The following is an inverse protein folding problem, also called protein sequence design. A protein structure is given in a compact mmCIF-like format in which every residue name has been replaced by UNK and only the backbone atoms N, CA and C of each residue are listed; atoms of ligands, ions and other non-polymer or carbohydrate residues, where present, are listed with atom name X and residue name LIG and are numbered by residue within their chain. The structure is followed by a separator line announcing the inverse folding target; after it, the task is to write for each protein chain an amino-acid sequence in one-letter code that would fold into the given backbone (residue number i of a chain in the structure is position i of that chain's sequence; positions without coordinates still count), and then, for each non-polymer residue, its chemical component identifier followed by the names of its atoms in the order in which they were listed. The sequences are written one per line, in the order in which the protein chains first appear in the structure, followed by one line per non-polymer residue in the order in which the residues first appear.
data_IF_031869647104
#
_entry.id   IF_031869647104
#
_cell.length_a   1.000
_cell.length_b   1.000
_cell.length_c   1.000
_cell.angle_alpha   90.00
_cell.angle_beta   90.00
_cell.angle_gamma   90.00
#
_symmetry.space_group_name_H-M   'P 1'
#
loop_
_entity.id
_entity.type
_entity.pdbx_description
1 polymer ?
#
# COMPACT_ATOMS: atom_id res chain seq x y z
N UNK A 1 29.19 6.91 -1.47
CA UNK A 1 28.03 6.28 -2.46
C UNK A 1 26.74 6.56 -2.77
N UNK A 2 26.12 7.57 -3.68
CA UNK A 2 24.62 7.43 -3.33
C UNK A 2 24.37 7.03 -4.58
N UNK A 3 23.26 5.84 -3.73
CA UNK A 3 22.96 4.99 -4.95
C UNK A 3 21.31 6.01 -5.62
N UNK A 4 21.89 6.18 -6.89
CA UNK A 4 21.29 7.33 -7.78
C UNK A 4 19.80 6.25 -7.79
N UNK A 5 19.15 6.77 -7.36
CA UNK A 5 17.89 5.28 -7.98
C UNK A 5 17.93 6.07 -9.50
N UNK A 6 18.27 4.55 -10.18
CA UNK A 6 18.01 5.02 -12.12
C UNK A 6 16.48 5.04 -12.78
N UNK A 7 16.11 6.59 -12.72
CA UNK A 7 14.81 6.61 -13.04
C UNK A 7 14.64 6.21 -14.28
N UNK A 8 15.63 5.25 -15.41
CA UNK A 8 15.05 5.19 -16.79
C UNK A 8 15.51 3.86 -16.70
N UNK A 9 14.38 3.00 -16.26
CA UNK A 9 14.06 1.87 -17.21
C UNK A 9 12.46 1.30 -16.57
N UNK A 10 11.65 1.43 -17.35
CA UNK A 10 10.18 0.59 -17.80
C UNK A 10 10.45 -0.42 -17.59
N UNK A 11 11.13 -0.91 -16.30
CA UNK A 11 11.38 -2.33 -15.66
C UNK A 11 10.24 -3.21 -15.39
N UNK A 12 9.91 -3.86 -16.87
CA UNK A 12 8.17 -4.75 -16.53
C UNK A 12 8.91 -5.27 -15.66
N UNK A 13 7.77 -5.68 -14.75
CA UNK A 13 7.76 -6.23 -13.46
C UNK A 13 6.78 -7.56 -13.97
N UNK A 14 7.79 -9.08 -14.74
CA UNK A 14 7.05 -10.33 -14.82
C UNK A 14 6.85 -10.89 -13.19
N UNK A 15 4.91 -10.25 -12.93
CA UNK A 15 4.84 -11.41 -11.84
C UNK A 15 5.19 -12.22 -11.69
N UNK A 16 4.82 -13.34 -12.60
CA UNK A 16 6.01 -15.09 -12.43
C UNK A 16 6.98 -15.12 -11.77
N UNK A 17 7.81 -14.40 -12.26
CA UNK A 17 9.60 -14.52 -11.95
C UNK A 17 10.26 -13.53 -10.92
N UNK A 18 9.18 -12.15 -11.02
CA UNK A 18 9.79 -11.12 -9.97
C UNK A 18 10.15 -11.89 -8.70
N UNK A 19 11.02 -11.44 -7.90
CA UNK A 19 11.39 -11.35 -6.39
C UNK A 19 10.81 -10.75 -5.99
N UNK A 20 10.38 -11.07 -4.31
CA UNK A 20 9.75 -9.95 -3.13
C UNK A 20 10.41 -8.27 -3.43
N UNK A 21 11.53 -8.36 -3.48
CA UNK A 21 12.03 -7.31 -3.26
C UNK A 21 12.08 -6.26 -4.64
N UNK A 22 11.92 -7.05 -5.97
CA UNK A 22 11.11 -5.95 -6.97
C UNK A 22 10.08 -5.61 -6.95
N UNK A 23 8.96 -6.80 -6.56
CA UNK A 23 7.73 -6.13 -6.42
C UNK A 23 7.93 -4.89 -5.15
N UNK A 24 8.35 -4.96 -4.01
CA UNK A 24 8.47 -4.24 -3.21
C UNK A 24 8.78 -2.60 -3.32
N UNK A 25 10.30 -2.43 -4.50
CA UNK A 25 11.07 -1.59 -4.87
C UNK A 25 9.60 -1.03 -6.29
N UNK A 26 8.91 -1.75 -6.81
CA UNK A 26 8.31 -1.40 -7.77
C UNK A 26 6.78 -1.05 -7.14
N UNK A 27 6.09 -1.35 -6.03
CA UNK A 27 5.13 -0.79 -5.60
C UNK A 27 4.92 0.03 -4.57
N UNK A 28 6.75 0.62 -4.09
CA UNK A 28 6.66 1.99 -3.34
C UNK A 28 7.00 2.84 -4.54
N UNK A 29 7.46 2.57 -5.44
CA UNK A 29 7.57 3.95 -6.60
C UNK A 29 6.35 3.95 -6.97
N UNK A 30 5.59 2.93 -7.04
CA UNK A 30 4.15 3.33 -7.82
C UNK A 30 3.28 3.80 -7.03
N UNK A 31 3.37 3.85 -5.61
CA UNK A 31 2.61 4.39 -4.72
C UNK A 31 2.05 6.16 -5.20
N UNK A 32 3.23 6.62 -5.86
CA UNK A 32 3.10 7.99 -5.70
C UNK A 32 3.02 8.56 -7.23
N UNK A 33 1.76 8.95 -7.58
CA UNK A 33 1.50 9.42 -9.22
C UNK A 33 2.81 9.61 -10.22
N UNK A 34 3.70 11.08 -9.74
CA UNK A 34 4.65 11.18 -10.19
C UNK A 34 5.37 10.46 -11.01
N UNK A 35 6.20 9.12 -9.83
CA UNK A 35 6.99 8.61 -10.22
C UNK A 35 6.15 6.99 -10.62
N UNK A 36 5.26 7.00 -11.23
CA UNK A 36 4.21 5.72 -11.25
C UNK A 36 4.48 5.16 -12.62
N UNK A 37 4.96 4.18 -13.28
CA UNK A 37 4.93 3.19 -14.44
C UNK A 37 3.42 3.27 -14.37
N UNK A 38 2.71 3.36 -15.23
CA UNK A 38 1.10 2.89 -15.22
C UNK A 38 0.93 1.56 -15.61
N UNK A 39 1.91 1.26 -16.67
CA UNK A 39 1.62 -0.50 -17.25
C UNK A 39 2.17 -1.50 -15.86
N UNK A 40 3.58 -0.82 -15.25
CA UNK A 40 3.32 -1.85 -13.95
C UNK A 40 2.49 -1.66 -12.96
N UNK A 41 2.27 -0.38 -12.68
CA UNK A 41 1.08 -0.16 -11.57
C UNK A 41 -0.31 -0.98 -11.99
N UNK A 42 -0.13 -1.40 -12.73
CA UNK A 42 -1.53 -1.85 -13.32
C UNK A 42 -1.40 -3.00 -12.90
N UNK A 43 -0.21 -3.94 -13.51
CA UNK A 43 -0.05 -5.18 -13.03
C UNK A 43 0.14 -5.50 -11.76
N UNK A 44 0.69 -4.74 -11.02
CA UNK A 44 1.00 -5.09 -9.42
C UNK A 44 -0.55 -5.39 -8.55
N UNK A 45 -1.42 -4.18 -9.07
CA UNK A 45 -2.95 -4.21 -8.45
C UNK A 45 -4.12 -5.33 -9.02
N UNK A 46 -3.52 -5.75 -10.40
CA UNK A 46 -4.32 -6.73 -10.46
C UNK A 46 -4.90 -7.75 -9.83
N UNK A 47 -5.77 -8.84 -9.92
CA UNK A 47 -6.66 -9.01 -8.34
C UNK A 47 -5.67 -10.60 -8.73
N UNK A 48 -5.18 -11.42 -9.39
CA UNK A 48 -4.06 -12.53 -9.44
C UNK A 48 -2.91 -12.14 -8.37
N UNK A 49 -2.61 -10.67 -8.22
CA UNK A 49 -1.71 -10.50 -7.85
C UNK A 49 -1.52 -9.46 -6.86
N UNK A 50 -2.63 -8.64 -6.37
CA UNK A 50 -2.59 -7.95 -5.54
C UNK A 50 -2.11 -8.26 -4.17
N UNK A 51 -2.79 -9.57 -3.48
CA UNK A 51 -2.73 -9.75 -2.16
C UNK A 51 -1.00 -10.70 -2.09
N UNK A 52 -0.20 -10.72 -3.44
CA UNK A 52 1.05 -11.49 -3.01
C UNK A 52 2.13 -9.81 -2.72
N UNK A 53 1.28 -9.01 -3.91
CA UNK A 53 2.25 -7.22 -3.34
C UNK A 53 1.93 -7.02 -1.77
N UNK A 54 1.08 -6.81 -1.53
CA UNK A 54 0.75 -6.45 -0.23
C UNK A 54 1.22 -7.44 0.74
N UNK A 55 1.66 -8.64 0.50
CA UNK A 55 2.59 -9.63 1.92
C UNK A 55 3.72 -8.98 1.30
N UNK A 56 4.48 -9.25 0.26
CA UNK A 56 5.97 -8.84 0.09
C UNK A 56 6.09 -7.13 0.88
N UNK A 57 5.08 -6.13 0.68
CA UNK A 57 5.46 -4.91 1.21
C UNK A 57 5.35 -5.04 2.88
N UNK A 58 4.14 -5.67 3.40
CA UNK A 58 4.04 -6.06 4.98
C UNK A 58 5.23 -6.97 5.36
N UNK A 59 5.56 -7.83 4.57
CA UNK A 59 7.40 -8.47 4.75
C UNK A 59 8.34 -7.71 5.12
N UNK A 60 8.88 -6.88 4.11
CA UNK A 60 9.53 -6.03 4.03
C UNK A 60 9.30 -4.81 4.95
N UNK A 61 8.19 -4.63 5.60
CA UNK A 61 8.04 -3.23 6.43
C UNK A 61 8.02 -4.05 8.11
N UNK A 62 8.03 -5.72 8.52
CA UNK A 62 8.45 -5.96 9.08
C UNK A 62 9.53 -6.20 9.40
N UNK A 63 10.32 -6.57 8.35
CA UNK A 63 12.16 -6.52 8.73
C UNK A 63 12.26 -5.32 9.48
N UNK A 64 11.88 -4.15 8.47
CA UNK A 64 12.34 -2.87 8.68
C UNK A 64 11.75 -2.36 10.27
N UNK A 65 10.79 -2.68 11.11
CA UNK A 65 10.62 -2.75 12.04
C UNK A 65 11.70 -3.35 13.01
N UNK A 66 12.25 -4.55 12.60
CA UNK A 66 13.00 -5.61 13.36
C UNK A 66 14.47 -5.05 13.39
N UNK A 67 14.85 -4.63 12.26
CA UNK A 67 16.09 -3.98 12.18
C UNK A 67 15.96 -2.53 12.89
N UNK A 68 15.19 -1.50 12.77
CA UNK A 68 15.15 -0.34 13.63
C UNK A 68 15.03 -1.14 15.33
N UNK A 69 13.84 -1.93 15.53
CA UNK A 69 14.25 -2.23 17.13
C UNK A 69 15.65 -2.87 17.79
N UNK A 70 16.21 -3.64 16.73
CA UNK A 70 17.88 -4.37 16.89
C UNK A 70 18.73 -2.91 17.18
N UNK A 71 18.55 -1.46 15.99
CA UNK A 71 19.58 -0.66 15.86
C UNK A 71 19.18 0.06 17.04
N UNK A 72 18.19 0.22 17.36
CA UNK A 72 17.85 0.89 18.83
C UNK A 72 18.78 0.47 20.13
N UNK A 73 18.56 -0.68 20.23
CA UNK A 73 19.08 -1.40 20.92
C UNK A 73 21.13 -1.54 21.59
N UNK A 74 21.05 -1.78 19.99
CA UNK A 74 23.03 -1.70 19.72
C UNK A 74 23.37 0.12 19.98
N UNK A 75 22.12 0.76 19.83
CA UNK A 75 22.67 2.41 19.72
C UNK A 75 22.61 2.66 21.40
N UNK A 76 21.88 2.15 22.28
CA UNK A 76 21.85 2.26 23.53
C UNK A 76 22.80 1.61 24.17
N UNK A 77 23.08 0.15 23.94
CA UNK A 77 24.35 -0.37 24.50
C UNK A 77 25.67 0.33 24.19
N UNK A 78 25.68 1.17 23.24
CA UNK A 78 26.93 1.55 22.10
C UNK A 78 27.29 3.16 23.68
N UNK A 79 26.30 3.80 23.44
CA UNK A 79 25.79 4.97 24.45
C UNK A 79 26.25 4.62 25.78
N UNK A 80 25.62 3.81 26.68
CA UNK A 80 26.17 2.85 27.36
C UNK A 80 27.61 2.89 28.18
N UNK A 81 28.29 2.31 26.74
CA UNK A 81 29.72 1.87 27.01
C UNK A 81 30.04 2.68 26.23
N UNK A 82 29.96 4.14 26.32
CA UNK A 82 30.90 5.43 25.95
C UNK A 82 30.62 6.19 26.99
N UNK A 83 29.58 6.11 28.22
CA UNK A 83 29.86 6.54 29.48
C UNK A 83 30.10 6.04 30.56
N UNK A 84 29.91 4.58 30.46
CA UNK A 84 31.35 4.07 31.26
C UNK A 84 32.74 4.09 30.96
N UNK A 85 33.21 4.48 29.87
CA UNK A 85 34.18 4.94 29.91
C UNK A 85 35.02 6.36 30.57
N UNK A 86 34.06 7.39 30.40
CA UNK A 86 34.00 8.85 30.88
C UNK A 86 35.61 9.51 30.16
N UNK A 87 35.87 9.19 28.90
CA UNK A 87 36.61 10.15 28.31
C UNK A 87 36.02 11.08 27.08
N UNK A 88 36.88 12.06 27.03
CA UNK A 88 36.57 13.07 25.61
C UNK A 88 36.43 12.56 24.24
N UNK A 89 37.12 11.32 24.60
CA UNK A 89 37.55 10.59 23.54
C UNK A 89 35.91 9.42 22.94
N UNK A 90 35.28 9.04 24.01
CA UNK A 90 34.90 8.28 24.04
C UNK A 90 33.68 9.04 24.18
N UNK A 91 33.51 10.65 24.27
CA UNK A 91 32.19 11.51 24.24
C UNK A 91 32.36 11.84 22.37
N UNK A 92 33.25 11.82 21.44
CA UNK A 92 33.61 11.90 20.41
C UNK A 92 33.04 11.01 19.80
N UNK A 93 33.38 9.96 19.99
CA UNK A 93 32.97 8.09 19.30
C UNK A 93 31.62 8.39 19.50
N UNK A 94 31.02 8.72 20.61
CA UNK A 94 29.46 8.76 20.90
C UNK A 94 28.82 9.62 19.74
N UNK A 95 29.08 11.04 19.80
CA UNK A 95 29.01 11.99 18.44
C UNK A 95 28.45 11.47 17.34
N UNK A 96 29.76 10.36 16.93
CA UNK A 96 30.26 10.15 15.73
C UNK A 96 28.86 9.27 15.33
N UNK A 97 28.79 8.35 16.10
CA UNK A 97 27.78 6.84 16.02
C UNK A 97 26.38 7.50 16.05
N UNK A 98 25.94 8.52 16.76
CA UNK A 98 24.66 9.22 16.64
C UNK A 98 24.36 9.92 15.80
N UNK A 99 25.21 10.79 14.88
CA UNK A 99 24.77 10.90 13.69
C UNK A 99 25.07 10.35 12.41
N UNK A 100 25.34 8.90 12.72
CA UNK A 100 25.63 7.96 11.68
C UNK A 100 24.00 7.75 11.94
N UNK A 101 23.65 7.03 13.28
CA UNK A 101 22.02 6.30 13.75
C UNK A 101 21.48 7.28 13.63
N UNK A 102 21.35 8.62 13.01
CA UNK A 102 20.30 9.79 12.71
C UNK A 102 20.14 9.55 11.73
N UNK A 103 21.24 9.85 10.63
CA UNK A 103 20.85 9.43 9.28
C UNK A 103 19.83 8.03 9.05
N UNK A 104 20.40 7.26 9.47
CA UNK A 104 19.96 6.20 9.11
C UNK A 104 18.27 5.92 9.68
N UNK A 105 18.52 6.49 10.99
CA UNK A 105 17.28 6.13 11.35
C UNK A 105 15.69 7.01 10.56
N UNK A 106 16.21 8.43 10.14
CA UNK A 106 15.67 9.00 9.05
C UNK A 106 15.00 8.51 8.29
N UNK A 107 15.85 7.22 7.21
CA UNK A 107 15.88 6.91 6.06
C UNK A 107 14.74 5.53 6.47
N UNK A 108 15.31 4.98 7.53
CA UNK A 108 14.37 3.88 8.19
C UNK A 108 12.66 4.16 8.72
N UNK A 109 12.49 5.49 9.01
CA UNK A 109 11.19 6.15 9.24
C UNK A 109 10.72 5.97 7.75
N UNK A 110 11.20 7.21 7.14
CA UNK A 110 10.57 7.50 5.56
C UNK A 110 10.41 6.12 5.28
N UNK A 111 11.20 4.73 4.84
CA UNK A 111 10.74 3.61 4.46
C UNK A 111 9.62 3.14 5.05
N UNK A 112 9.07 3.35 6.34
CA UNK A 112 8.04 2.73 7.07
C UNK A 112 6.86 3.65 6.72
N UNK A 113 6.75 5.04 6.58
CA UNK A 113 5.58 5.38 6.45
C UNK A 113 5.50 5.13 4.78
N UNK A 114 6.35 5.36 3.96
CA UNK A 114 5.83 5.06 2.43
C UNK A 114 5.45 3.41 2.46
N UNK A 115 6.06 2.76 2.93
CA UNK A 115 5.25 0.99 3.13
C UNK A 115 3.74 1.28 3.96
N UNK A 116 3.91 1.55 4.61
CA UNK A 116 2.29 2.30 5.21
C UNK A 116 1.19 2.79 3.97
N UNK A 117 1.81 3.76 3.46
CA UNK A 117 1.22 4.88 2.64
C UNK A 117 0.67 3.67 1.34
N UNK A 118 1.65 3.07 0.84
CA UNK A 118 1.47 1.43 0.02
C UNK A 118 0.45 0.85 0.38
N UNK A 119 0.80 0.74 1.60
CA UNK A 119 -0.48 -0.59 1.57
C UNK A 119 -1.96 0.45 1.84
N UNK A 120 -1.92 1.45 2.41
CA UNK A 120 -3.32 1.87 2.08
C UNK A 120 -3.74 2.13 0.93
N UNK A 121 -3.17 2.54 -0.32
CA UNK A 121 -3.43 2.60 -1.46
C UNK A 121 -3.32 1.05 -1.79
N UNK A 122 -3.17 0.09 -2.22
CA UNK A 122 -3.21 -1.14 -2.26
C UNK A 122 -4.59 -1.64 -1.41
N UNK A 123 -4.89 -1.74 -0.31
CA UNK A 123 -6.09 -1.59 0.58
C UNK A 123 -6.96 -1.18 -0.45
N UNK A 124 -7.11 0.58 -0.56
CA UNK A 124 -8.08 1.42 -1.26
C UNK A 124 -8.21 0.39 -2.47
N UNK A 125 -7.34 -0.27 -3.50
CA UNK A 125 -7.76 -0.62 -4.79
C UNK A 125 -8.61 -1.96 -4.53
N UNK A 126 -8.43 -2.84 -3.41
CA UNK A 126 -9.09 -4.09 -3.24
C UNK A 126 -10.70 -3.52 -2.72
N UNK A 127 -10.77 -2.49 -1.99
CA UNK A 127 -12.11 -1.74 -1.98
C UNK A 127 -12.74 -1.73 -3.28
N UNK A 128 -12.54 -0.90 -3.68
CA UNK A 128 -12.81 -0.11 -4.96
C UNK A 128 -13.28 -0.87 -6.14
N UNK A 129 -12.81 -2.11 -6.17
CA UNK A 129 -13.19 -3.37 -6.73
C UNK A 129 -14.01 -4.15 -6.10
N UNK A 130 -14.09 -4.36 -4.64
CA UNK A 130 -15.07 -5.06 -4.64
C UNK A 130 -16.78 -4.15 -4.67
N UNK A 131 -16.42 -2.25 -4.55
CA UNK A 131 -17.81 -2.00 -5.00
C UNK A 131 -17.82 -1.68 -6.30
N UNK A 132 -17.06 -2.30 -7.27
CA UNK A 132 -17.04 -1.72 -8.86
C UNK A 132 -18.55 -2.86 -9.75
N UNK A 133 -19.19 -3.66 -9.52
CA UNK A 133 -20.04 -4.24 -9.97
C UNK A 133 -20.91 -4.71 -9.26
N UNK A 134 -20.62 -5.67 -8.61
CA UNK A 134 -21.80 -6.24 -7.61
C UNK A 134 -22.43 -5.69 -7.06
N UNK A 135 -22.12 -4.34 -6.03
CA UNK A 135 -22.51 -3.31 -5.27
C UNK A 135 -23.17 -2.77 -5.60
N UNK A 136 -22.71 -2.01 -7.25
CA UNK A 136 -23.67 -1.36 -8.13
C UNK A 136 -24.75 -2.25 -8.53
N UNK A 137 -24.81 -2.92 -9.30
CA UNK A 137 -26.00 -4.32 -9.51
C UNK A 137 -26.76 -4.08 -8.02
N UNK A 138 -26.24 -4.91 -7.09
CA UNK A 138 -26.75 -4.92 -5.54
C UNK A 138 -27.98 -3.61 -5.24
N UNK A 139 -27.41 -2.04 -6.06
CA UNK A 139 -28.17 -1.45 -5.18
C UNK A 139 -29.34 -0.92 -6.30
N UNK A 140 -29.05 -1.15 -7.98
CA UNK A 140 -30.18 -1.23 -8.85
C UNK A 140 -31.03 -1.71 -8.31
N UNK A 141 -30.76 -3.14 -8.03
CA UNK A 141 -31.97 -4.24 -7.52
C UNK A 141 -32.72 -3.50 -6.50
N UNK A 142 -32.26 -3.42 -5.27
CA UNK A 142 -32.88 -2.65 -4.48
C UNK A 142 -33.72 -1.71 -4.59
N UNK A 143 -32.84 -0.53 -5.19
CA UNK A 143 -34.18 0.25 -6.19
C UNK A 143 -35.44 -0.34 -6.42
N UNK A 144 -35.11 -0.60 -7.51
CA UNK A 144 -36.13 -1.59 -8.59
C UNK A 144 -37.06 -2.26 -7.52
N UNK A 145 -36.75 -2.94 -6.21
CA UNK A 145 -38.00 -3.57 -5.68
C UNK A 145 -38.42 -2.48 -4.60
N UNK A 146 -38.14 -1.60 -4.15
CA UNK A 146 -38.24 -0.32 -3.52
C UNK A 146 -39.31 0.54 -4.45
N UNK A 147 -39.04 1.12 -6.27
CA UNK A 147 -39.62 1.35 -6.49
C UNK A 147 -41.16 0.97 -6.93
N UNK A 148 -40.98 -0.67 -7.27
CA UNK A 148 -41.98 -1.38 -7.06
C UNK A 148 -43.01 -1.68 -6.48
N UNK A 149 -42.51 -1.35 -4.89
CA UNK A 149 -43.38 -1.49 -3.70
C UNK A 149 -44.07 -0.53 -3.65
N UNK A 150 -43.70 0.93 -3.59
CA UNK A 150 -43.81 2.02 -3.81
C UNK A 150 -45.01 2.33 -4.83
N UNK A 151 -44.96 2.12 -6.03
CA UNK A 151 -46.20 2.26 -7.41
C UNK A 151 -47.37 1.44 -6.52
N UNK A 152 -46.86 0.46 -5.97
CA UNK A 152 -48.24 -0.76 -5.75
C UNK A 152 -48.67 -0.25 -4.27
N UNK A 153 -47.80 0.77 -3.54
CA UNK A 153 -48.50 1.09 -2.29
C UNK A 153 -49.65 2.06 -3.01
N UNK A 154 -48.97 3.04 -3.75
CA UNK A 154 -49.55 4.28 -4.29
C UNK A 154 -51.01 4.07 -5.45
N UNK A 155 -50.74 2.49 -5.64
CA UNK A 155 -52.26 2.14 -6.26
C UNK A 155 -52.06 2.67 -8.25
N UNK A 156 -50.71 3.57 -8.26
CA UNK A 156 -49.73 4.11 -9.46
C UNK A 156 -49.52 2.20 -10.70
N UNK A 157 -50.21 2.77 -11.80
CA UNK A 157 -50.34 1.60 -12.67
C UNK A 157 -48.73 1.94 -13.79
N UNK A 158 -48.40 1.29 -13.42
CA UNK A 158 -46.23 0.78 -14.43
C UNK A 158 -46.55 1.32 -15.70
N UNK A 159 -45.67 2.14 -15.91
CA UNK A 159 -45.49 1.94 -17.27
C UNK A 159 -44.93 1.26 -18.17
N UNK A 160 -44.65 0.79 -19.40
CA UNK A 160 -44.08 0.09 -20.31
C UNK A 160 -42.46 0.58 -19.83
N UNK A 161 -42.25 1.45 -19.69
CA UNK A 161 -40.46 1.45 -19.43
C UNK A 161 -40.25 1.53 -17.86
N UNK A 162 -41.05 1.35 -16.53
CA UNK A 162 -41.13 1.01 -15.52
C UNK A 162 -40.97 -0.83 -16.08
N UNK A 163 -41.65 -1.45 -16.03
CA UNK A 163 -41.37 -2.85 -16.94
C UNK A 163 -40.48 -3.45 -17.46
N UNK A 164 -40.05 -2.43 -18.65
CA UNK A 164 -38.99 -2.95 -18.99
C UNK A 164 -37.37 -2.65 -18.44
N UNK A 165 -37.39 -0.92 -17.63
CA UNK A 165 -36.55 -1.36 -16.61
C UNK A 165 -36.23 -2.57 -15.30
N UNK A 166 -37.55 -2.84 -14.99
CA UNK A 166 -37.12 -4.13 -13.99
C UNK A 166 -37.24 -5.66 -14.31
N UNK A 167 -37.41 -5.69 -15.75
CA UNK A 167 -36.88 -6.95 -16.78
C UNK A 167 -35.22 -7.06 -16.73
N UNK A 168 -34.66 -5.76 -16.63
CA UNK A 168 -33.39 -5.17 -17.41
C UNK A 168 -32.00 -6.01 -16.37
N UNK A 169 -32.43 -6.38 -14.79
CA UNK A 169 -32.05 -6.53 -13.97
C UNK A 169 -32.43 -7.82 -13.14
N UNK A 170 -33.59 -8.15 -13.46
CA UNK A 170 -34.20 -9.83 -13.61
C UNK A 170 -33.38 -11.36 -13.93
N UNK A 171 -32.25 -10.89 -15.25
CA UNK A 171 -31.10 -11.54 -15.63
C UNK A 171 -30.18 -11.94 -14.82
#
# INVERSE_FOLDING_TARGET
MTAVLDTSLDVDVDMATATDDEIVKAALRGVTPEFRATSVWKKLTEEAHIERVMEAVKRARGINETAMARRRAESDEFHANCLAKDTDASDLEWARFRAQYTAWLAKATGFRSLAEDTLRHLEMVVEHRRDDADTVIRRLRDAIHAHRAAAQAHDDEPTDYDHALWRALER
#
